data_IF_184989519240
#
_entry.id   IF_184989519240
#
_cell.length_a   1.000
_cell.length_b   1.000
_cell.length_c   1.000
_cell.angle_alpha   90.00
_cell.angle_beta   90.00
_cell.angle_gamma   90.00
#
_symmetry.space_group_name_H-M   'P 1'
#
loop_
_entity.id
_entity.type
_entity.pdbx_description
1 polymer ?
#
# COMPACT_ATOMS: atom_id res chain seq x y z
N UNK A 1 -5.09 10.51 3.21
CA UNK A 1 -5.46 8.78 3.13
C UNK A 1 -4.85 8.22 2.07
N UNK A 2 -4.30 6.77 1.91
CA UNK A 2 -3.55 6.50 1.34
C UNK A 2 -4.31 4.82 0.83
N UNK A 3 -4.87 4.73 -0.09
CA UNK A 3 -5.79 3.46 -0.52
C UNK A 3 -5.15 2.73 -1.94
N UNK A 4 -4.51 1.38 -1.56
CA UNK A 4 -4.45 0.45 -2.29
C UNK A 4 -5.72 0.23 -3.36
N UNK A 5 -5.99 0.41 -4.45
CA UNK A 5 -7.15 -0.04 -5.54
C UNK A 5 -6.84 -1.35 -6.27
N UNK A 6 -5.53 -1.62 -7.11
CA UNK A 6 -5.03 -2.65 -7.08
C UNK A 6 -3.78 -3.16 -6.96
N UNK A 7 -3.58 -4.35 -7.12
CA UNK A 7 -1.96 -5.03 -6.75
C UNK A 7 -1.06 -5.09 -7.83
N UNK A 8 -2.14 -5.20 -9.43
CA UNK A 8 -0.96 -5.48 -10.41
C UNK A 8 -0.83 -6.53 -10.08
N UNK A 9 0.80 -7.51 -11.32
CA UNK A 9 0.99 -8.58 -11.12
C UNK A 9 2.41 -8.98 -10.21
N UNK A 10 2.92 -7.85 -9.59
CA UNK A 10 3.67 -7.98 -8.85
C UNK A 10 3.79 -8.06 -7.06
N UNK A 11 2.64 -9.03 -6.67
CA UNK A 11 1.79 -9.13 -5.93
C UNK A 11 3.05 -9.28 -4.36
N UNK A 12 4.44 -9.82 -4.12
CA UNK A 12 5.09 -10.29 -3.34
C UNK A 12 5.83 -8.42 -2.86
N UNK A 13 5.90 -7.98 -4.15
CA UNK A 13 6.56 -6.90 -4.02
C UNK A 13 5.52 -5.76 -3.23
N UNK A 14 4.06 -5.25 -3.73
CA UNK A 14 3.39 -4.71 -3.06
C UNK A 14 3.07 -5.43 -1.60
N UNK A 15 3.06 -6.51 -1.02
CA UNK A 15 3.42 -6.93 0.36
C UNK A 15 4.39 -6.17 1.14
N UNK A 16 5.31 -6.46 0.29
CA UNK A 16 6.81 -5.83 1.11
C UNK A 16 6.71 -4.44 1.27
N UNK A 17 6.09 -3.82 0.09
CA UNK A 17 5.67 -2.29 0.43
C UNK A 17 5.04 -1.94 1.64
N UNK A 18 4.01 -2.57 1.31
CA UNK A 18 2.64 -2.14 2.64
C UNK A 18 3.50 -2.88 4.12
N UNK A 19 4.06 -3.68 4.31
CA UNK A 19 4.68 -4.22 5.04
C UNK A 19 5.95 -2.71 5.69
N UNK A 20 6.52 -2.60 4.76
CA UNK A 20 7.43 -1.32 5.11
C UNK A 20 6.85 -0.04 5.80
N UNK A 21 5.20 0.32 4.97
CA UNK A 21 4.82 1.50 5.30
C UNK A 21 3.97 1.03 6.91
N UNK A 22 3.69 0.19 7.22
CA UNK A 22 2.40 -0.06 7.99
C UNK A 22 2.79 -0.86 8.83
N UNK A 23 3.76 -1.29 9.00
CA UNK A 23 4.91 -2.67 9.81
C UNK A 23 4.14 -3.46 10.14
N UNK A 24 2.76 -3.97 9.67
CA UNK A 24 1.85 -5.29 9.72
C UNK A 24 2.94 -6.15 9.61
N UNK A 25 2.29 -7.86 10.40
CA UNK A 25 2.78 -9.11 9.85
C UNK A 25 2.93 -9.41 8.47
N UNK A 26 3.60 -10.17 7.73
CA UNK A 26 3.52 -10.81 6.66
C UNK A 26 1.95 -11.58 6.33
N UNK A 27 1.17 -12.47 7.30
CA UNK A 27 0.01 -12.30 7.38
C UNK A 27 -1.19 -11.33 7.56
N UNK A 28 -0.95 -10.09 7.86
CA UNK A 28 -1.98 -9.00 7.93
C UNK A 28 -1.56 -8.40 6.59
N UNK A 29 -0.63 -8.15 6.25
CA UNK A 29 -0.22 -7.38 4.82
C UNK A 29 -0.64 -8.06 3.63
N UNK A 30 -0.45 -9.57 3.75
CA UNK A 30 -0.90 -10.57 2.80
C UNK A 30 -2.35 -10.03 2.70
N UNK A 31 -3.17 -10.42 3.62
CA UNK A 31 -4.81 -10.12 4.05
C UNK A 31 -5.13 -8.73 3.24
N UNK A 32 -4.15 -7.39 3.73
CA UNK A 32 -4.90 -6.31 3.49
C UNK A 32 -4.63 -6.51 1.97
N UNK A 33 -3.55 -6.56 0.79
CA UNK A 33 -2.88 -6.66 0.05
C UNK A 33 -3.93 -7.24 -0.97
N UNK A 34 -4.66 -8.32 -0.48
CA UNK A 34 -5.74 -9.30 -1.09
C UNK A 34 -6.67 -8.93 -0.85
N UNK A 35 -7.15 -7.79 -0.23
CA UNK A 35 -8.55 -7.11 -0.04
C UNK A 35 -8.79 -6.09 -0.90
N UNK A 36 -8.16 -5.83 -1.40
CA UNK A 36 -7.95 -4.02 -2.46
C UNK A 36 -9.52 -4.36 -3.63
N UNK A 37 -10.06 -3.25 -3.25
CA UNK A 37 -9.68 -1.78 -2.69
C UNK A 37 -9.75 -2.09 -1.20
N UNK A 38 -8.43 -1.46 -0.44
CA UNK A 38 -8.33 -1.47 1.11
C UNK A 38 -7.28 0.03 1.44
N UNK A 39 -7.66 0.32 2.23
CA UNK A 39 -6.98 1.57 3.04
C UNK A 39 -5.78 1.00 3.69
N UNK A 40 -4.50 1.95 3.24
CA UNK A 40 -3.38 1.27 3.77
C UNK A 40 -2.83 2.74 5.13
N UNK A 41 -3.08 3.64 4.71
CA UNK A 41 -3.14 4.55 6.04
C UNK A 41 -3.30 6.16 6.03
N UNK A 42 -4.07 6.58 6.76
CA UNK A 42 -4.96 7.22 7.33
C UNK A 42 -4.42 8.62 8.59
N UNK A 43 -4.68 9.47 8.16
CA UNK A 43 -3.99 11.10 9.19
C UNK A 43 -3.32 11.32 8.92
N UNK A 44 -2.38 10.61 7.94
CA UNK A 44 -1.24 11.15 7.50
C UNK A 44 -0.59 12.31 6.67
N UNK A 45 0.01 13.01 6.77
CA UNK A 45 0.81 14.50 5.86
C UNK A 45 0.88 14.06 4.95
N UNK A 46 0.65 15.48 3.37
CA UNK A 46 0.54 15.10 2.10
C UNK A 46 1.72 14.56 1.80
N UNK A 47 3.07 14.73 2.23
CA UNK A 47 4.28 14.35 2.09
C UNK A 47 4.51 13.18 2.11
N UNK A 48 4.19 12.33 3.29
CA UNK A 48 3.85 11.22 3.13
C UNK A 48 3.12 10.30 2.92
N UNK A 49 1.79 10.63 2.35
CA UNK A 49 1.17 9.88 1.41
C UNK A 49 1.50 10.08 -0.21
N UNK A 50 2.32 11.02 -0.57
CA UNK A 50 2.94 10.86 -1.44
C UNK A 50 3.96 10.21 -2.18
N UNK A 51 5.21 10.27 -0.62
CA UNK A 51 6.08 9.05 -0.40
C UNK A 51 5.53 7.24 -0.49
N UNK A 52 4.35 7.22 0.20
CA UNK A 52 4.12 5.73 0.31
C UNK A 52 3.17 5.56 -1.10
N UNK A 53 2.26 6.41 -1.64
CA UNK A 53 1.98 6.29 -3.07
C UNK A 53 2.89 6.00 -4.15
N UNK A 54 4.09 6.74 -4.62
CA UNK A 54 5.51 6.18 -4.91
C UNK A 54 6.34 5.60 -4.80
N UNK A 55 6.29 4.90 -4.01
CA UNK A 55 6.79 3.42 -3.14
C UNK A 55 5.72 2.07 -3.72
N UNK A 56 4.58 2.34 -3.21
CA UNK A 56 3.57 1.66 -3.51
C UNK A 56 3.20 1.14 -5.66
N UNK A 57 3.15 2.36 -5.76
CA UNK A 57 3.22 2.10 -7.57
C UNK A 57 4.37 1.77 -8.04
N UNK A 58 5.64 2.39 -7.76
CA UNK A 58 7.08 1.34 -7.98
C UNK A 58 7.04 -0.03 -7.45
N UNK A 59 5.94 -0.79 -6.77
CA UNK A 59 5.85 -1.88 -6.35
C UNK A 59 4.73 -2.76 -7.13
N UNK A 60 4.35 -1.77 -8.27
CA UNK A 60 3.35 -2.28 -9.22
C UNK A 60 1.85 -1.94 -8.52
N UNK A 61 1.64 -1.74 -7.53
CA UNK A 61 0.05 -1.38 -7.22
C UNK A 61 0.08 -0.39 -7.75
N UNK A 62 -1.53 0.02 -7.99
CA UNK A 62 -2.13 1.25 -8.30
C UNK A 62 -2.99 2.05 -7.11
N UNK A 63 -2.91 2.75 -6.73
CA UNK A 63 -2.93 3.75 -5.20
C UNK A 63 -3.61 5.17 -5.65
N UNK A 64 -4.63 5.17 -4.85
CA UNK A 64 -5.50 6.46 -4.61
C UNK A 64 -5.20 7.43 -3.42
N UNK A 65 -4.69 8.89 -3.59
CA UNK A 65 -4.38 9.69 -2.22
C UNK A 65 -5.58 10.54 -2.30
N UNK A 66 -6.08 10.34 -1.24
CA UNK A 66 -7.17 11.77 -0.67
C UNK A 66 -6.92 12.53 0.38
#
# INVERSE_FOLDING_TARGET
EVNLKEIGPNKINVIKAVREVTSLGLREAKELVESAPASIKDGIAKEEADEIKTKLEEAGAAVEVK
#
